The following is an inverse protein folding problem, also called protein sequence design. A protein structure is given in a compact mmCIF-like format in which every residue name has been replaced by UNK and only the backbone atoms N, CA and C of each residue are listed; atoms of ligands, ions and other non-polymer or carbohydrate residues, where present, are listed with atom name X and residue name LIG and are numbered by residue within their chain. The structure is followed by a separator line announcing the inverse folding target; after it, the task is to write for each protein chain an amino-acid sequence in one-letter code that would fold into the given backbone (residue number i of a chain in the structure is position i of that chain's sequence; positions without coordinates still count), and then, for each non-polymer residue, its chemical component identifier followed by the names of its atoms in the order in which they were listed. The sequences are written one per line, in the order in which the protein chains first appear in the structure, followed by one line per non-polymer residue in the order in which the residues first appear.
data_IF_956520419717
#
_entry.id   IF_956520419717
#
_cell.length_a   1.000
_cell.length_b   1.000
_cell.length_c   1.000
_cell.angle_alpha   90.00
_cell.angle_beta   90.00
_cell.angle_gamma   90.00
#
_symmetry.space_group_name_H-M   'P 1'
#
loop_
_entity.id
_entity.type
_entity.pdbx_description
1 polymer ?
#
# COMPACT_ATOMS: atom_id res chain seq x y z
N UNK A 1 23.44 26.10 8.53
CA UNK A 1 24.27 24.99 7.63
C UNK A 1 24.50 23.64 8.72
N UNK A 2 25.19 24.30 9.78
CA UNK A 2 25.71 23.35 10.81
C UNK A 2 24.91 21.81 11.08
N UNK A 3 23.37 22.41 11.32
CA UNK A 3 22.51 21.61 12.33
C UNK A 3 21.67 20.50 10.52
N UNK A 4 22.00 21.03 9.52
CA UNK A 4 21.55 20.59 8.27
C UNK A 4 22.33 19.18 7.96
N UNK A 5 23.62 19.46 8.44
CA UNK A 5 24.77 18.73 8.19
C UNK A 5 24.86 17.35 9.63
N UNK A 6 24.02 18.02 10.81
CA UNK A 6 23.97 16.89 11.69
C UNK A 6 22.64 15.81 11.33
N UNK A 7 21.93 16.36 10.73
CA UNK A 7 20.37 15.74 10.57
C UNK A 7 20.76 14.38 9.63
N UNK A 8 21.56 15.11 8.36
CA UNK A 8 22.08 13.94 7.13
C UNK A 8 22.98 13.20 7.75
N UNK A 9 24.07 13.28 8.93
CA UNK A 9 25.09 12.48 9.51
C UNK A 9 23.99 11.49 10.59
N UNK A 10 23.19 11.86 10.85
CA UNK A 10 22.08 10.91 11.96
C UNK A 10 21.38 10.04 10.82
N UNK A 11 20.87 10.97 9.87
CA UNK A 11 20.39 9.99 9.30
C UNK A 11 20.99 8.65 8.23
N UNK A 12 22.16 8.76 8.08
CA UNK A 12 23.26 8.35 7.46
C UNK A 12 23.47 6.84 8.57
N UNK A 13 23.61 7.23 9.59
CA UNK A 13 23.96 6.64 10.48
C UNK A 13 22.22 5.52 11.05
N UNK A 14 21.34 5.93 11.07
CA UNK A 14 20.11 4.87 10.79
C UNK A 14 19.95 4.08 10.16
N UNK A 15 20.36 4.07 8.86
CA UNK A 15 20.24 3.67 7.73
C UNK A 15 20.86 1.86 7.33
N UNK A 16 21.80 2.01 8.57
CA UNK A 16 22.15 0.47 8.56
C UNK A 16 21.45 -0.28 9.83
N UNK A 17 20.71 0.46 10.70
CA UNK A 17 19.84 0.03 11.99
C UNK A 17 18.15 -0.20 10.89
N UNK A 18 17.89 0.05 10.09
CA UNK A 18 16.48 0.01 9.21
C UNK A 18 16.73 -1.52 8.56
N UNK A 19 17.63 -2.20 8.76
CA UNK A 19 17.82 -3.64 8.90
C UNK A 19 17.02 -4.28 9.51
N UNK A 20 16.78 -3.80 10.74
CA UNK A 20 15.87 -4.73 11.64
C UNK A 20 14.44 -4.19 12.45
N UNK A 21 14.21 -3.48 11.10
CA UNK A 21 12.56 -3.49 11.04
C UNK A 21 11.48 -4.90 10.53
N UNK A 22 10.86 -5.41 11.44
CA UNK A 22 10.12 -6.69 10.96
C UNK A 22 9.12 -5.97 9.52
N UNK A 23 9.68 -5.99 8.47
CA UNK A 23 8.93 -6.50 7.22
C UNK A 23 7.80 -7.20 6.90
N UNK A 24 6.81 -6.82 6.95
CA UNK A 24 5.86 -7.57 6.60
C UNK A 24 5.31 -7.63 5.16
N UNK A 25 5.73 -8.43 4.40
CA UNK A 25 5.45 -9.03 2.88
C UNK A 25 3.74 -9.63 2.98
N UNK A 26 3.23 -8.71 2.19
CA UNK A 26 1.38 -9.09 2.23
C UNK A 26 0.57 -9.12 0.78
N UNK A 27 -0.12 -9.82 0.75
CA UNK A 27 -0.56 -9.32 -0.82
C UNK A 27 -2.19 -10.35 -1.08
N UNK A 28 -2.86 -10.07 -2.04
CA UNK A 28 -3.49 -10.59 -2.66
C UNK A 28 -3.41 -10.85 -4.05
N UNK A 29 -4.11 -12.52 -4.50
CA UNK A 29 -4.14 -13.04 -5.89
C UNK A 29 -5.70 -13.06 -6.09
N UNK A 30 -6.30 -12.85 -6.93
CA UNK A 30 -7.87 -12.61 -6.84
C UNK A 30 -8.42 -12.64 -8.37
N UNK A 31 -8.46 -14.19 -9.07
CA UNK A 31 -9.10 -14.36 -10.49
C UNK A 31 -10.24 -14.90 -10.44
N UNK A 32 -11.16 -14.25 -11.20
CA UNK A 32 -12.76 -14.70 -11.54
C UNK A 32 -12.90 -14.95 -12.77
N UNK A 33 -13.75 -15.73 -12.95
CA UNK A 33 -14.38 -15.96 -14.34
C UNK A 33 -16.01 -15.54 -14.60
N UNK A 34 -15.80 -14.37 -15.07
CA UNK A 34 -17.47 -13.15 -14.84
C UNK A 34 -17.97 -13.56 -16.63
N UNK A 35 -18.88 -13.53 -16.61
CA UNK A 35 -19.70 -13.27 -17.43
C UNK A 35 -20.23 -11.83 -17.46
N UNK A 36 -19.85 -10.81 -18.18
CA UNK A 36 -20.46 -9.10 -18.32
C UNK A 36 -21.45 -9.11 -19.53
N UNK A 37 -22.59 -9.25 -19.26
CA UNK A 37 -23.88 -8.88 -20.19
C UNK A 37 -23.73 -7.84 -20.49
N UNK A 38 -23.74 -7.08 -21.68
CA UNK A 38 -23.74 -5.53 -22.43
C UNK A 38 -24.28 -5.40 -23.24
N UNK A 39 -24.97 -4.72 -22.90
CA UNK A 39 -26.03 -3.88 -24.49
C UNK A 39 -25.52 -4.04 -25.84
N UNK A 40 -24.30 -4.00 -25.91
CA UNK A 40 -23.42 -4.10 -27.60
C UNK A 40 -23.05 -5.02 -27.58
N UNK A 41 -22.48 -5.70 -26.24
CA UNK A 41 -21.71 -7.26 -26.71
C UNK A 41 -21.33 -7.97 -25.26
N UNK A 42 -21.86 -9.20 -25.29
CA UNK A 42 -21.90 -9.86 -23.96
C UNK A 42 -20.60 -10.36 -23.95
N UNK A 43 -19.62 -10.52 -22.80
CA UNK A 43 -18.50 -10.74 -22.76
C UNK A 43 -18.13 -12.17 -21.67
N UNK A 44 -17.38 -12.59 -22.03
CA UNK A 44 -16.64 -14.16 -20.88
C UNK A 44 -15.52 -14.06 -21.08
N UNK A 45 -14.84 -14.24 -19.81
CA UNK A 45 -13.57 -14.27 -19.62
C UNK A 45 -13.45 -14.37 -18.21
N UNK A 46 -11.46 -14.54 -17.55
CA UNK A 46 -10.85 -14.52 -16.47
C UNK A 46 -10.45 -12.76 -16.26
N UNK A 47 -10.78 -12.57 -15.24
CA UNK A 47 -10.37 -11.46 -14.95
C UNK A 47 -9.42 -11.15 -13.61
N UNK A 48 -8.65 -10.48 -13.58
CA UNK A 48 -8.31 -9.72 -12.59
C UNK A 48 -9.31 -8.88 -11.16
N UNK A 49 -9.55 -9.45 -10.23
CA UNK A 49 -10.01 -8.67 -9.01
C UNK A 49 -9.50 -8.15 -7.97
N UNK A 50 -8.53 -7.17 -8.46
CA UNK A 50 -7.82 -6.26 -7.34
C UNK A 50 -6.77 -6.88 -6.73
N UNK A 51 -5.84 -7.76 -7.30
CA UNK A 51 -4.79 -8.70 -7.08
C UNK A 51 -3.49 -7.07 -6.74
N UNK A 52 -2.82 -7.66 -5.81
CA UNK A 52 -2.10 -6.80 -4.90
C UNK A 52 -0.73 -7.49 -4.08
N UNK A 53 -0.31 -6.81 -4.33
CA UNK A 53 1.67 -7.15 -3.18
C UNK A 53 1.72 -5.90 -3.01
N UNK A 54 1.91 -5.89 -1.60
CA UNK A 54 2.51 -4.65 -0.77
C UNK A 54 3.35 -5.25 0.40
N UNK A 55 4.24 -4.54 0.84
CA UNK A 55 5.41 -4.96 1.99
C UNK A 55 5.02 -3.30 3.01
N UNK A 56 4.71 -3.71 4.47
CA UNK A 56 4.47 -2.60 5.38
C UNK A 56 5.35 -3.15 6.43
N UNK A 57 6.02 -2.17 7.31
CA UNK A 57 6.55 -2.32 8.84
C UNK A 57 6.32 -1.62 9.18
N UNK A 58 7.10 -1.61 10.99
CA UNK A 58 7.26 -0.04 11.99
C UNK A 58 8.05 -0.23 12.49
N UNK A 59 8.82 0.37 12.91
CA UNK A 59 10.41 0.71 13.51
C UNK A 59 9.92 1.45 14.73
N UNK A 60 10.29 0.94 15.91
CA UNK A 60 10.51 1.44 16.83
C UNK A 60 11.21 2.39 17.38
N UNK A 61 10.53 3.79 17.53
CA UNK A 61 12.14 4.86 17.36
C UNK A 61 12.40 5.28 18.82
N UNK A 62 11.33 4.84 20.37
CA UNK A 62 11.81 5.10 21.20
C UNK A 62 11.26 5.76 21.54
N UNK A 63 10.56 6.03 23.03
CA UNK A 63 9.95 7.01 23.88
C UNK A 63 8.49 6.73 23.33
N UNK A 64 7.36 5.54 22.54
CA UNK A 64 6.33 5.54 22.21
C UNK A 64 6.09 6.37 21.12
N UNK A 65 7.77 6.84 19.99
CA UNK A 65 7.39 7.44 18.99
C UNK A 65 7.86 6.02 17.88
N UNK A 66 7.09 5.40 17.13
CA UNK A 66 6.63 5.21 15.89
C UNK A 66 7.50 5.33 14.70
N UNK A 67 8.51 5.03 13.81
CA UNK A 67 8.20 5.25 12.03
C UNK A 67 7.64 4.01 11.73
N UNK A 68 6.16 3.93 10.68
CA UNK A 68 5.66 3.28 9.64
C UNK A 68 5.75 3.41 8.19
N UNK A 69 5.91 2.55 7.67
CA UNK A 69 6.03 2.42 6.27
C UNK A 69 5.18 1.51 5.69
N UNK A 70 4.66 1.89 4.37
CA UNK A 70 3.96 0.62 3.40
C UNK A 70 3.75 1.27 2.09
N UNK A 71 4.24 0.38 1.31
CA UNK A 71 4.20 0.16 -0.08
C UNK A 71 3.46 -0.62 -0.99
N UNK A 72 2.29 -0.60 -0.91
CA UNK A 72 1.66 -1.55 -2.16
C UNK A 72 1.52 -1.06 -3.90
N UNK A 73 1.57 -2.18 -4.29
CA UNK A 73 1.45 -2.41 -6.52
C UNK A 73 -0.08 -3.01 -6.43
N UNK A 74 -0.41 -2.56 -7.16
CA UNK A 74 -1.27 -3.74 -7.99
C UNK A 74 -0.79 -4.51 -8.98
N UNK A 75 -1.42 -5.61 -8.95
CA UNK A 75 -0.77 -6.57 -9.42
C UNK A 75 -1.84 -7.52 -10.59
N UNK A 76 -1.12 -7.38 -12.50
CA UNK A 76 -2.04 -7.72 -13.64
C UNK A 76 -1.86 -8.86 -13.33
N UNK A 77 -2.93 -9.96 -12.92
CA UNK A 77 -3.27 -11.19 -13.51
C UNK A 77 -3.50 -11.58 -15.35
N UNK A 78 -2.42 -12.11 -15.49
CA UNK A 78 -3.16 -12.37 -17.04
C UNK A 78 -1.68 -12.29 -18.50
N UNK A 79 -2.14 -13.00 -19.17
CA UNK A 79 -1.33 -12.75 -20.56
C UNK A 79 -0.49 -11.59 -21.03
N UNK A 80 -0.80 -10.42 -20.59
CA UNK A 80 0.04 -9.16 -20.34
C UNK A 80 0.30 -8.76 -18.94
N UNK A 81 1.72 -9.19 -18.13
CA UNK A 81 2.05 -8.47 -17.21
C UNK A 81 2.14 -6.98 -17.31
N UNK A 82 0.71 -6.52 -17.70
CA UNK A 82 0.42 -5.16 -17.55
C UNK A 82 1.05 -3.60 -16.78
N UNK A 83 2.17 -4.33 -16.34
CA UNK A 83 2.84 -3.08 -15.28
C UNK A 83 2.25 -3.56 -13.63
N UNK A 84 3.32 -3.09 -12.49
CA UNK A 84 2.73 -2.63 -11.17
C UNK A 84 2.04 -1.39 -11.52
N UNK A 85 0.58 -1.17 -10.62
CA UNK A 85 -0.04 0.08 -10.45
C UNK A 85 -0.10 0.64 -9.29
N UNK A 86 0.83 1.86 -8.66
CA UNK A 86 1.08 2.48 -7.84
C UNK A 86 -0.14 2.73 -7.13
N UNK A 87 -0.45 1.50 -5.96
CA UNK A 87 -1.13 1.84 -4.61
C UNK A 87 -1.21 2.37 -3.29
N UNK A 88 -1.41 2.49 -2.20
CA UNK A 88 -1.18 3.35 -0.97
C UNK A 88 0.38 2.81 -0.99
N UNK A 89 1.28 4.53 -1.16
CA UNK A 89 2.46 4.28 -0.62
C UNK A 89 2.98 5.27 0.36
N UNK A 90 3.22 5.36 1.16
CA UNK A 90 3.48 6.29 2.68
C UNK A 90 4.22 5.93 3.67
N UNK A 91 4.76 7.08 4.56
CA UNK A 91 5.82 6.58 4.99
C UNK A 91 5.52 7.75 6.17
N UNK A 92 5.71 7.28 7.86
CA UNK A 92 4.82 8.06 8.84
C UNK A 92 5.65 8.07 10.20
N UNK A 93 4.95 9.15 10.92
CA UNK A 93 5.68 8.63 12.80
C UNK A 93 3.88 8.31 13.20
N UNK A 94 4.09 7.46 13.91
CA UNK A 94 2.71 6.98 15.07
C UNK A 94 3.50 7.09 16.11
N UNK A 95 2.67 7.51 16.85
CA UNK A 95 2.87 8.20 18.87
C UNK A 95 1.81 8.56 19.63
N UNK A 96 1.82 9.09 20.56
CA UNK A 96 0.99 9.61 21.57
C UNK A 96 0.48 10.90 20.72
N UNK A 97 0.92 11.29 19.96
CA UNK A 97 0.23 12.86 18.98
C UNK A 97 -0.76 12.04 18.24
N UNK A 98 -1.15 10.74 17.50
CA UNK A 98 -2.07 10.39 16.54
C UNK A 98 -0.60 9.72 15.43
N UNK A 99 -1.28 9.63 14.11
CA UNK A 99 -0.68 9.27 12.89
C UNK A 99 0.01 10.47 12.31
N UNK A 100 0.96 10.75 12.15
CA UNK A 100 1.33 12.01 10.68
C UNK A 100 2.52 10.72 9.25
N UNK A 101 0.91 11.15 7.93
CA UNK A 101 1.41 10.46 7.25
C UNK A 101 2.08 10.90 5.48
N UNK A 102 2.84 10.66 4.82
CA UNK A 102 3.35 11.72 4.21
C UNK A 102 3.44 10.18 2.40
N UNK A 103 2.67 10.42 1.61
CA UNK A 103 2.29 9.93 0.40
C UNK A 103 1.48 9.83 -0.18
N UNK A 104 0.91 8.63 -0.86
CA UNK A 104 -0.14 8.15 -1.25
C UNK A 104 -0.92 7.57 -0.40
N UNK A 105 -2.14 8.00 -0.11
CA UNK A 105 -2.91 7.11 0.95
C UNK A 105 -4.62 7.26 0.37
N UNK A 106 -4.85 6.17 0.75
CA UNK A 106 -6.52 6.32 0.47
C UNK A 106 -7.44 7.36 1.47
N UNK A 107 -8.40 8.18 0.60
CA UNK A 107 -8.87 9.18 0.94
C UNK A 107 -9.71 8.74 1.83
N UNK A 108 -9.75 9.81 2.94
CA UNK A 108 -11.25 9.40 4.59
C UNK A 108 -12.48 8.90 4.04
N UNK A 109 -13.15 9.05 2.62
CA UNK A 109 -14.16 8.67 2.09
C UNK A 109 -13.99 6.75 2.03
N UNK A 110 -12.74 6.72 1.09
CA UNK A 110 -12.73 5.57 0.56
C UNK A 110 -12.57 4.81 1.95
N UNK A 111 -12.04 5.21 3.04
CA UNK A 111 -11.68 4.06 4.25
C UNK A 111 -12.94 4.10 5.25
N UNK A 112 -14.29 5.12 5.31
CA UNK A 112 -15.01 5.30 5.79
C UNK A 112 -16.01 4.12 5.40
N UNK A 113 -16.21 4.13 3.93
CA UNK A 113 -17.32 3.72 2.52
C UNK A 113 -16.91 2.04 2.61
N UNK A 114 -15.51 2.26 2.40
CA UNK A 114 -15.16 0.78 2.11
C UNK A 114 -15.62 -0.09 2.79
N UNK A 115 -16.60 -0.51 3.94
CA UNK A 115 -16.58 -1.19 4.54
C UNK A 115 -18.27 -1.85 4.02
N UNK A 116 -18.89 -0.57 3.74
CA UNK A 116 -20.10 -0.59 3.41
C UNK A 116 -20.21 -1.24 1.77
N UNK A 117 -19.29 -1.29 0.74
CA UNK A 117 -19.19 -1.84 -0.36
C UNK A 117 -18.51 -3.06 -0.31
N UNK A 118 -19.21 -4.34 -0.89
CA UNK A 118 -19.04 -5.46 -0.17
C UNK A 118 -18.21 -6.03 -1.66
N UNK A 119 -18.51 -5.15 -3.00
CA UNK A 119 -18.39 -5.55 -4.30
C UNK A 119 -17.14 -4.42 -4.48
N UNK A 120 -16.31 -3.71 -3.84
CA UNK A 120 -14.94 -2.73 -3.81
C UNK A 120 -13.89 -3.20 -4.85
N UNK A 121 -13.73 -4.68 -4.22
CA UNK A 121 -12.95 -5.54 -5.36
C UNK A 121 -13.21 -6.42 -6.58
N UNK A 122 -14.15 -5.96 -6.94
CA UNK A 122 -14.98 -7.19 -7.69
C UNK A 122 -15.34 -6.29 -9.11
N UNK A 123 -15.25 -6.96 -10.24
CA UNK A 123 -15.14 -6.31 -12.04
C UNK A 123 -17.11 -5.28 -12.10
N UNK A 124 -17.34 -5.41 -10.95
CA UNK A 124 -18.61 -5.16 -11.01
C UNK A 124 -19.71 -4.78 -10.18
#
# INVERSE_FOLDING_TARGET
MKKVLSLAIAAALVAPMAAMADATVYGKVRVASTKIDADVADSWGMYDESSRLGIKGSEDLGDGLKAIYKMEFGVATGSAFGGLSGRNAYVGLAGGFGTALAGRHDTPMKMSTGKLDLFADTIG
#
